data_IF_152488732542
#
_entry.id   IF_152488732542
#
_cell.length_a   1.000
_cell.length_b   1.000
_cell.length_c   1.000
_cell.angle_alpha   90.00
_cell.angle_beta   90.00
_cell.angle_gamma   90.00
#
_symmetry.space_group_name_H-M   'P 1'
#
loop_
_entity.id
_entity.type
_entity.pdbx_description
1 polymer ?
#
# COMPACT_ATOMS: atom_id res chain seq x y z
N UNK A 1 -41.90 4.26 32.57
CA UNK A 1 -41.32 5.20 31.74
C UNK A 1 -39.35 5.07 32.78
N UNK A 2 -38.72 4.61 31.22
CA UNK A 2 -37.21 5.15 31.70
C UNK A 2 -36.87 4.28 32.86
N UNK A 3 -36.56 3.45 32.99
CA UNK A 3 -35.58 2.55 33.83
C UNK A 3 -33.82 2.46 33.20
N UNK A 4 -33.08 3.29 33.32
CA UNK A 4 -31.45 3.34 32.99
C UNK A 4 -30.42 2.37 34.14
N UNK A 5 -30.61 1.48 33.38
CA UNK A 5 -29.92 0.40 34.00
C UNK A 5 -28.08 0.56 33.81
N UNK A 6 -27.28 0.62 34.81
CA UNK A 6 -25.77 0.81 34.60
C UNK A 6 -25.48 -0.25 34.13
N UNK A 7 -24.43 0.16 33.28
CA UNK A 7 -23.49 -0.88 32.27
C UNK A 7 -21.70 -0.81 33.11
N UNK A 8 -21.83 -1.52 34.47
CA UNK A 8 -20.52 -1.89 34.26
C UNK A 8 -19.66 -2.94 33.41
N UNK A 9 -18.53 -2.41 33.61
CA UNK A 9 -17.51 -3.21 33.78
C UNK A 9 -17.14 -4.40 32.31
N UNK A 10 -16.38 -3.77 30.78
CA UNK A 10 -15.61 -4.58 30.39
C UNK A 10 -14.19 -3.65 30.01
N UNK A 11 -14.04 -3.48 30.96
CA UNK A 11 -12.06 -3.18 31.12
C UNK A 11 -11.53 -4.32 31.45
N UNK A 12 -10.93 -5.10 30.28
CA UNK A 12 -9.65 -5.58 30.18
C UNK A 12 -9.23 -5.84 28.59
N UNK A 13 -8.02 -5.93 28.20
CA UNK A 13 -6.94 -6.07 26.92
C UNK A 13 -7.30 -5.51 25.81
N UNK A 14 -6.72 -4.48 26.13
CA UNK A 14 -5.69 -3.91 25.24
C UNK A 14 -4.34 -3.25 26.62
N UNK A 15 -3.62 -4.35 27.50
CA UNK A 15 -2.54 -4.18 27.57
C UNK A 15 -1.56 -3.16 27.36
N UNK A 16 -1.57 -2.16 27.83
CA UNK A 16 -0.71 -1.35 27.35
C UNK A 16 0.55 -1.79 27.61
N UNK A 17 1.31 -2.14 26.48
CA UNK A 17 2.73 -2.85 26.63
C UNK A 17 3.34 -1.06 25.87
N UNK A 18 3.66 -0.51 26.81
CA UNK A 18 4.47 0.53 27.32
C UNK A 18 5.74 -0.07 26.94
N UNK A 19 5.99 -0.35 25.43
CA UNK A 19 8.09 -0.42 25.78
C UNK A 19 8.42 0.84 25.21
N UNK A 20 9.13 1.91 26.09
CA UNK A 20 9.87 3.06 25.42
C UNK A 20 11.17 3.25 24.38
N UNK A 21 10.55 3.14 23.44
CA UNK A 21 10.68 3.61 22.09
C UNK A 21 9.83 4.87 21.26
N UNK A 22 10.03 6.01 21.70
CA UNK A 22 9.03 6.96 21.45
C UNK A 22 9.44 6.96 19.57
N UNK A 23 9.08 5.75 18.60
CA UNK A 23 9.43 6.30 17.44
C UNK A 23 8.79 7.29 17.01
N UNK A 24 9.18 8.58 16.74
CA UNK A 24 9.35 9.49 15.82
C UNK A 24 8.01 9.43 15.14
N UNK A 25 6.83 9.59 15.39
CA UNK A 25 5.68 8.76 14.11
C UNK A 25 5.32 10.09 13.21
N UNK A 26 5.75 9.74 12.30
CA UNK A 26 5.85 10.97 11.25
C UNK A 26 4.52 10.87 10.52
N UNK A 27 3.97 12.15 9.82
CA UNK A 27 2.45 12.04 9.19
C UNK A 27 2.82 11.24 8.09
N UNK A 28 1.75 10.00 8.10
CA UNK A 28 2.37 9.20 6.82
C UNK A 28 1.39 10.48 5.41
N UNK A 29 0.81 10.90 5.56
CA UNK A 29 0.28 12.19 3.95
C UNK A 29 1.30 12.86 3.76
N UNK A 30 2.12 13.77 4.98
CA UNK A 30 2.83 14.60 4.60
C UNK A 30 4.43 14.28 4.65
N UNK A 31 4.83 13.49 5.49
CA UNK A 31 6.23 13.25 6.32
C UNK A 31 6.43 14.05 7.22
N UNK A 32 5.88 14.80 7.70
CA UNK A 32 6.73 15.72 8.51
C UNK A 32 6.35 15.16 9.74
N UNK A 33 7.21 15.83 11.27
CA UNK A 33 7.12 15.05 12.14
C UNK A 33 6.33 15.94 13.53
N UNK A 34 5.93 16.86 12.82
CA UNK A 34 5.15 18.42 13.48
C UNK A 34 3.41 17.79 13.57
N UNK A 35 3.20 16.55 13.18
CA UNK A 35 1.38 16.47 13.32
C UNK A 35 1.77 14.88 13.01
N UNK A 36 0.38 14.21 13.27
CA UNK A 36 -0.03 13.22 12.93
C UNK A 36 -0.94 13.26 11.39
N UNK A 37 -1.62 12.21 10.90
CA UNK A 37 -2.35 12.19 9.50
C UNK A 37 -3.19 12.90 9.78
N UNK A 38 -3.98 12.54 10.86
CA UNK A 38 -5.49 13.13 11.27
C UNK A 38 -5.78 14.81 10.77
N UNK A 39 -4.21 15.44 11.64
CA UNK A 39 -4.00 17.05 11.75
C UNK A 39 -3.17 17.46 10.52
N UNK A 40 -3.05 16.66 9.02
CA UNK A 40 -2.15 17.09 8.12
C UNK A 40 -3.37 18.14 7.59
N UNK A 41 -2.28 19.37 7.04
CA UNK A 41 -3.46 20.38 6.47
C UNK A 41 -3.02 20.11 4.94
N UNK A 42 -2.44 19.08 4.84
CA UNK A 42 -2.76 18.62 3.08
C UNK A 42 -3.56 17.56 2.96
N UNK A 43 -3.91 17.14 3.93
CA UNK A 43 -5.09 16.00 4.21
C UNK A 43 -5.79 15.70 2.73
N UNK A 44 -6.33 16.75 1.94
CA UNK A 44 -6.98 16.86 0.68
C UNK A 44 -5.82 16.62 -0.33
N UNK A 45 -4.87 16.54 -0.51
CA UNK A 45 -3.74 16.13 -1.77
C UNK A 45 -3.34 15.13 -1.96
N UNK A 46 -4.05 13.91 -0.74
CA UNK A 46 -3.56 12.63 -1.21
C UNK A 46 -2.17 12.51 -0.38
N UNK A 47 -1.59 11.16 -0.16
CA UNK A 47 -0.66 10.65 0.45
C UNK A 47 0.75 11.03 -0.35
N UNK A 48 1.61 11.35 0.29
CA UNK A 48 2.95 11.40 -0.52
C UNK A 48 3.96 9.89 -0.71
N UNK A 49 3.99 9.64 -1.38
CA UNK A 49 4.36 8.52 -2.18
C UNK A 49 5.93 8.71 -1.43
N UNK A 50 6.25 7.25 -0.62
CA UNK A 50 7.53 7.25 0.38
C UNK A 50 8.75 7.26 -0.89
N UNK A 51 8.98 6.88 -1.93
CA UNK A 51 9.83 6.83 -3.31
C UNK A 51 10.24 8.30 -3.91
N UNK A 52 9.03 8.50 -4.31
CA UNK A 52 8.94 9.72 -5.30
C UNK A 52 9.06 11.12 -4.45
N UNK A 53 8.13 11.31 -3.48
CA UNK A 53 7.66 12.36 -2.84
C UNK A 53 6.73 13.05 -3.86
N UNK A 54 5.94 12.60 -4.75
CA UNK A 54 4.90 13.01 -5.10
C UNK A 54 3.30 12.65 -4.63
N UNK A 55 2.41 13.41 -4.58
CA UNK A 55 1.49 13.54 -4.31
C UNK A 55 0.52 12.43 -4.67
N UNK A 56 -0.05 11.76 -4.34
CA UNK A 56 -1.08 10.50 -5.14
C UNK A 56 -1.07 8.99 -5.06
N UNK A 57 -1.78 8.16 -5.46
CA UNK A 57 -1.27 6.96 -5.42
C UNK A 57 -0.25 6.22 -6.41
N UNK A 58 -0.48 7.23 -8.05
CA UNK A 58 0.62 6.61 -8.59
C UNK A 58 2.19 7.08 -8.62
N UNK A 59 2.74 6.04 -8.29
CA UNK A 59 4.42 6.58 -8.56
C UNK A 59 5.23 6.56 -9.75
N UNK A 60 5.68 7.41 -10.10
CA UNK A 60 6.79 7.23 -10.92
C UNK A 60 8.08 6.24 -10.75
N UNK A 61 7.93 5.50 -11.29
CA UNK A 61 9.34 4.65 -11.72
C UNK A 61 9.87 3.84 -12.61
N UNK A 62 10.95 3.47 -12.77
CA UNK A 62 11.77 2.92 -13.94
C UNK A 62 12.26 1.93 -13.67
N UNK A 63 12.12 0.98 -14.92
CA UNK A 63 12.68 -0.65 -14.82
C UNK A 63 13.18 -1.19 -16.07
N UNK A 64 14.47 -0.96 -16.11
CA UNK A 64 15.01 -1.37 -17.33
C UNK A 64 15.16 -0.26 -18.79
N UNK A 65 15.34 0.87 -18.02
CA UNK A 65 15.24 2.21 -18.36
C UNK A 65 14.08 2.49 -19.44
N UNK A 66 13.36 2.01 -18.82
CA UNK A 66 11.47 1.95 -19.17
C UNK A 66 11.02 3.31 -17.90
N UNK A 67 10.32 3.99 -18.18
CA UNK A 67 9.32 4.88 -17.06
C UNK A 67 8.41 4.76 -17.21
N UNK A 68 7.32 4.32 -16.05
CA UNK A 68 6.20 3.89 -15.88
C UNK A 68 6.11 4.11 -14.77
N UNK A 69 4.09 4.47 -14.77
CA UNK A 69 3.46 4.57 -13.30
C UNK A 69 3.28 3.54 -13.24
N UNK A 70 3.27 3.31 -11.79
CA UNK A 70 2.78 1.88 -10.85
C UNK A 70 2.10 2.33 -9.29
N UNK A 71 1.26 2.16 -9.14
CA UNK A 71 0.42 1.91 -7.85
C UNK A 71 1.75 1.10 -6.86
N UNK A 72 1.85 2.02 -5.72
CA UNK A 72 2.53 0.92 -4.52
C UNK A 72 1.45 0.80 -3.46
N UNK A 73 1.34 -0.46 -3.46
CA UNK A 73 0.78 -1.24 -2.28
C UNK A 73 1.32 -1.83 -1.70
N UNK A 74 1.53 -1.45 -0.31
CA UNK A 74 2.44 -1.71 0.91
C UNK A 74 1.64 -3.20 1.49
N UNK A 75 0.80 -3.33 1.19
CA UNK A 75 0.22 -4.85 2.12
C UNK A 75 -0.04 -6.01 1.56
N UNK A 76 0.75 -5.95 -0.36
CA UNK A 76 0.39 -6.89 -1.27
C UNK A 76 1.74 -8.01 -1.29
N UNK A 77 2.27 -9.08 -1.16
CA UNK A 77 2.80 -9.71 -1.88
C UNK A 77 3.74 -9.85 -3.19
N UNK A 78 2.67 -9.70 -4.22
CA UNK A 78 3.06 -9.77 -4.78
C UNK A 78 2.96 -8.43 -5.60
N UNK A 79 3.61 -8.04 -6.58
CA UNK A 79 3.97 -7.33 -7.88
C UNK A 79 3.15 -7.53 -9.16
N UNK A 80 2.57 -6.86 -9.64
CA UNK A 80 1.83 -7.71 -11.07
C UNK A 80 1.62 -6.07 -12.05
N UNK A 81 2.10 -6.24 -13.04
CA UNK A 81 2.35 -5.59 -14.31
C UNK A 81 1.45 -5.87 -15.59
N UNK A 82 0.19 -4.84 -15.86
CA UNK A 82 -0.02 -4.96 -17.50
C UNK A 82 1.12 -5.92 -18.34
N UNK A 83 0.55 -6.81 -19.12
CA UNK A 83 1.06 -7.05 -20.55
C UNK A 83 1.24 -6.64 -21.14
N UNK A 84 0.43 -5.46 -21.96
CA UNK A 84 1.01 -4.02 -22.72
C UNK A 84 1.81 -3.53 -21.99
N UNK A 85 2.30 -2.74 -20.92
CA UNK A 85 3.73 -2.21 -20.62
C UNK A 85 4.52 -3.16 -20.40
N UNK A 86 4.12 -4.94 -20.29
CA UNK A 86 5.41 -5.44 -20.25
C UNK A 86 6.11 -5.83 -21.66
N UNK A 87 5.21 -5.76 -22.35
CA UNK A 87 6.07 -5.82 -24.07
C UNK A 87 6.71 -4.51 -24.15
N UNK A 88 6.49 -3.25 -23.65
CA UNK A 88 7.40 -2.14 -23.85
C UNK A 88 8.80 -2.08 -23.63
N UNK A 89 8.76 -2.69 -22.15
CA UNK A 89 10.38 -3.63 -21.25
C UNK A 89 10.94 -4.28 -22.34
N UNK A 90 10.17 -5.70 -22.26
CA UNK A 90 10.56 -6.29 -23.44
C UNK A 90 12.03 -7.48 -22.44
N UNK A 91 12.51 -7.11 -21.65
CA UNK A 91 12.75 -7.97 -20.75
C UNK A 91 12.87 -8.24 -19.50
N UNK A 92 13.27 -9.08 -18.83
CA UNK A 92 14.11 -10.26 -18.99
C UNK A 92 12.67 -11.21 -20.18
N UNK A 93 13.12 -11.83 -20.36
CA UNK A 93 12.03 -12.92 -20.64
C UNK A 93 10.91 -13.57 -19.49
N UNK A 94 9.62 -13.95 -20.25
CA UNK A 94 8.93 -14.19 -19.47
C UNK A 94 8.84 -15.78 -19.67
N UNK A 95 8.87 -16.74 -18.25
CA UNK A 95 8.98 -18.07 -18.16
C UNK A 95 7.86 -18.47 -18.71
N UNK A 96 6.74 -17.86 -19.73
CA UNK A 96 5.46 -18.48 -19.38
C UNK A 96 4.57 -19.21 -18.52
N UNK A 97 4.79 -19.55 -17.40
CA UNK A 97 4.04 -19.68 -16.77
C UNK A 97 3.16 -18.71 -15.81
N UNK A 98 2.17 -19.24 -16.32
CA UNK A 98 0.87 -19.01 -16.19
C UNK A 98 0.61 -19.12 -14.54
N UNK A 99 0.19 -18.08 -14.00
CA UNK A 99 -0.48 -17.94 -12.80
C UNK A 99 -1.72 -17.42 -12.69
N UNK A 100 -2.52 -18.44 -12.22
CA UNK A 100 -3.98 -17.64 -11.55
C UNK A 100 -4.28 -16.83 -10.64
N UNK A 101 -4.97 -15.84 -10.53
CA UNK A 101 -5.61 -15.35 -9.67
C UNK A 101 -6.76 -14.92 -9.58
N UNK A 102 -7.75 -14.63 -8.57
CA UNK A 102 -8.86 -13.64 -8.31
C UNK A 102 -8.65 -12.30 -8.09
N UNK A 103 -9.40 -11.72 -8.85
CA UNK A 103 -9.55 -10.08 -8.73
C UNK A 103 -10.69 -9.56 -8.32
N UNK A 104 -10.81 -8.34 -7.93
CA UNK A 104 -11.84 -7.97 -7.99
C UNK A 104 -12.47 -7.13 -9.73
N UNK A 105 -13.65 -7.59 -9.42
CA UNK A 105 -14.63 -7.89 -11.07
C UNK A 105 -14.40 -9.20 -11.73
N UNK A 106 -13.55 -10.21 -11.57
CA UNK A 106 -13.44 -11.26 -12.60
C UNK A 106 -12.36 -12.37 -11.18
N UNK A 107 -13.45 -13.57 -11.56
CA UNK A 107 -12.84 -14.71 -10.76
C UNK A 107 -11.46 -15.35 -11.42
N UNK A 108 -11.24 -14.67 -12.23
CA UNK A 108 -10.47 -16.11 -13.08
C UNK A 108 -9.31 -14.97 -13.98
N UNK A 109 -8.53 -14.52 -13.65
CA UNK A 109 -7.57 -13.86 -13.71
C UNK A 109 -6.01 -14.74 -14.03
N UNK A 110 -5.37 -14.65 -15.27
CA UNK A 110 -4.38 -15.25 -16.10
C UNK A 110 -2.76 -14.30 -16.18
N UNK A 111 -1.65 -14.54 -15.23
CA UNK A 111 -0.59 -13.53 -15.86
C UNK A 111 0.05 -14.60 -17.33
N UNK A 112 0.54 -13.66 -17.68
CA UNK A 112 1.13 -13.92 -18.96
C UNK A 112 2.80 -14.78 -18.88
N UNK A 113 3.41 -14.96 -17.54
CA UNK A 113 4.45 -15.60 -17.33
C UNK A 113 4.46 -14.82 -16.18
N UNK A 114 5.69 -15.26 -14.69
CA UNK A 114 6.34 -14.30 -14.03
C UNK A 114 7.45 -14.11 -14.36
N UNK A 115 7.94 -13.68 -12.83
CA UNK A 115 9.31 -13.37 -12.88
C UNK A 115 9.62 -13.74 -11.27
N UNK A 116 10.65 -14.19 -10.68
CA UNK A 116 11.28 -14.23 -9.12
C UNK A 116 12.08 -13.48 -9.67
N UNK A 117 12.64 -12.13 -8.67
CA UNK A 117 13.62 -12.22 -7.47
C UNK A 117 14.92 -12.97 -7.20
N UNK A 118 15.72 -13.50 -7.63
CA UNK A 118 16.34 -14.33 -6.51
C UNK A 118 17.05 -13.47 -5.60
#
# INVERSE_FOLDING_TARGET
MKGKGKRAEVKKLSVRYETEQKTVRRCYLCRDRKHLAADCPMKNKGTKCFRCQENGPNCKVEIAHCKLIALIDTNCDLTIMKADQYIKIGVPKLNNKIFKFRGIGSESNNTWGNLRQR
#
